data_IF_261072143533
#
_entry.id   IF_261072143533
#
_cell.length_a   1.000
_cell.length_b   1.000
_cell.length_c   1.000
_cell.angle_alpha   90.00
_cell.angle_beta   90.00
_cell.angle_gamma   90.00
#
_symmetry.space_group_name_H-M   'P 1'
#
loop_
_entity.id
_entity.type
_entity.pdbx_description
1 polymer ?
#
# COMPACT_ATOMS: atom_id res chain seq x y z
N UNK A 1 18.35 4.32 8.45
CA UNK A 1 18.62 4.92 10.06
C UNK A 1 17.87 4.17 10.79
N UNK A 2 19.21 4.04 11.20
CA UNK A 2 18.87 3.40 13.20
C UNK A 2 18.05 4.03 14.08
N UNK A 3 16.49 3.98 13.61
CA UNK A 3 15.56 4.56 14.82
C UNK A 3 15.20 3.67 15.97
N UNK A 4 15.75 4.21 17.17
CA UNK A 4 15.27 3.39 18.66
C UNK A 4 14.17 3.27 18.24
N UNK A 5 13.28 2.39 19.42
CA UNK A 5 11.84 2.22 19.64
C UNK A 5 11.38 2.96 20.90
N UNK A 6 10.19 3.34 20.55
CA UNK A 6 9.26 4.01 21.51
C UNK A 6 7.99 3.25 22.18
N UNK A 7 8.31 2.98 22.96
CA UNK A 7 6.59 1.83 23.23
C UNK A 7 6.03 2.47 24.34
N UNK A 8 4.24 2.46 23.70
CA UNK A 8 3.25 3.20 23.70
C UNK A 8 2.15 1.72 24.43
N UNK A 9 1.65 1.99 25.16
CA UNK A 9 0.72 1.15 26.00
C UNK A 9 -0.89 1.49 25.22
N UNK A 10 -1.66 0.65 24.57
CA UNK A 10 -2.58 0.85 24.57
C UNK A 10 -3.60 -0.31 24.72
N UNK A 11 -5.11 0.46 25.31
CA UNK A 11 -5.86 -0.68 25.21
C UNK A 11 -6.57 -1.34 23.94
N UNK A 12 -7.04 -2.36 23.55
CA UNK A 12 -7.52 -2.79 22.29
C UNK A 12 -8.93 -3.57 23.13
N UNK A 13 -10.09 -3.86 21.53
CA UNK A 13 -10.94 -4.92 21.87
C UNK A 13 -10.29 -6.54 22.10
N UNK A 14 -10.79 -7.12 23.10
CA UNK A 14 -10.48 -8.57 23.04
C UNK A 14 -10.40 -8.97 21.97
N UNK A 15 -11.70 -9.10 21.13
CA UNK A 15 -12.00 -9.70 19.91
C UNK A 15 -11.14 -9.28 18.54
N UNK A 16 -10.77 -8.46 18.43
CA UNK A 16 -9.50 -7.49 18.10
C UNK A 16 -8.41 -8.40 17.97
N UNK A 17 -7.98 -8.21 19.62
CA UNK A 17 -6.66 -9.07 19.77
C UNK A 17 -6.87 -10.20 19.32
N UNK A 18 -7.84 -11.30 20.13
CA UNK A 18 -7.94 -12.76 19.38
C UNK A 18 -7.64 -13.07 17.82
N UNK A 19 -8.75 -12.14 17.35
CA UNK A 19 -8.40 -12.14 15.50
C UNK A 19 -7.04 -11.51 15.28
N UNK A 20 -6.44 -10.72 15.61
CA UNK A 20 -5.13 -10.90 14.72
C UNK A 20 -4.09 -12.01 15.90
N UNK A 21 -4.03 -12.27 16.91
CA UNK A 21 -3.41 -13.31 17.23
C UNK A 21 -3.27 -14.51 16.98
N UNK A 22 -5.01 -14.79 16.37
CA UNK A 22 -5.05 -15.92 15.17
C UNK A 22 -4.44 -16.07 13.72
N UNK A 23 -4.29 -15.02 13.72
CA UNK A 23 -3.72 -14.97 12.06
C UNK A 23 -2.33 -14.48 11.80
N UNK A 24 -1.59 -14.55 13.30
CA UNK A 24 -0.38 -13.94 13.08
C UNK A 24 0.48 -15.11 14.31
N UNK A 25 0.18 -15.85 15.12
CA UNK A 25 1.02 -16.43 16.02
C UNK A 25 0.97 -15.88 17.23
N UNK A 26 1.60 -16.66 17.96
CA UNK A 26 2.58 -16.44 19.15
C UNK A 26 3.80 -15.72 18.81
N UNK A 27 3.58 -13.94 19.53
CA UNK A 27 5.17 -13.55 19.53
C UNK A 27 5.56 -12.66 18.45
N UNK A 28 4.15 -12.56 17.41
CA UNK A 28 5.04 -11.59 16.53
C UNK A 28 4.16 -10.29 16.61
N UNK A 29 2.98 -10.10 17.50
CA UNK A 29 2.13 -8.98 17.88
C UNK A 29 2.96 -7.60 17.54
N UNK A 30 3.74 -7.09 17.94
CA UNK A 30 4.10 -5.71 17.98
C UNK A 30 4.86 -5.91 16.70
N UNK A 31 5.71 -6.73 16.24
CA UNK A 31 5.87 -6.45 14.80
C UNK A 31 4.68 -6.25 13.69
N UNK A 32 3.42 -7.00 14.34
CA UNK A 32 2.85 -6.98 13.23
C UNK A 32 1.82 -5.63 13.36
N UNK A 33 2.14 -5.08 14.45
CA UNK A 33 1.16 -3.72 14.85
C UNK A 33 2.25 -2.72 14.33
N UNK A 34 3.17 -2.90 14.44
CA UNK A 34 4.35 -1.80 13.55
C UNK A 34 3.99 -1.40 11.86
N UNK A 35 4.14 -2.77 11.50
CA UNK A 35 3.65 -3.07 10.23
C UNK A 35 2.28 -2.45 9.84
N UNK A 36 1.12 -2.39 10.30
CA UNK A 36 0.05 -2.29 10.21
C UNK A 36 0.03 -0.39 10.68
N UNK A 37 1.01 0.30 11.55
CA UNK A 37 0.36 1.36 11.50
C UNK A 37 1.30 1.83 10.48
N UNK A 38 2.46 1.08 9.76
CA UNK A 38 3.19 2.26 9.17
C UNK A 38 2.29 2.08 7.47
N UNK A 39 2.08 0.96 7.59
CA UNK A 39 0.88 0.89 6.39
C UNK A 39 -0.28 2.31 6.40
N UNK A 40 -0.55 2.20 7.66
CA UNK A 40 -1.87 2.82 7.42
C UNK A 40 -1.54 4.32 7.31
N UNK A 41 -0.23 4.95 7.70
CA UNK A 41 0.18 6.48 7.57
C UNK A 41 0.54 6.36 6.12
N UNK A 42 0.81 5.27 5.76
CA UNK A 42 1.05 5.47 4.11
C UNK A 42 0.02 5.52 3.59
N UNK A 43 -1.03 4.60 3.93
CA UNK A 43 -2.40 4.65 3.04
C UNK A 43 -3.25 6.26 3.47
N UNK A 44 -2.86 6.66 4.90
CA UNK A 44 -3.83 8.53 4.85
C UNK A 44 -2.71 9.38 4.21
N UNK A 45 -1.31 9.31 4.23
CA UNK A 45 -0.36 10.07 3.11
C UNK A 45 -1.11 9.96 1.44
N UNK A 46 -1.44 8.87 0.93
CA UNK A 46 -2.06 8.66 -0.24
C UNK A 46 -3.12 9.28 -0.43
N UNK A 47 -3.81 9.25 0.74
CA UNK A 47 -5.42 9.46 0.65
C UNK A 47 -5.66 11.20 0.82
N UNK A 48 -4.42 11.56 1.07
CA UNK A 48 -4.28 13.23 0.96
C UNK A 48 -4.08 13.45 -0.45
N UNK A 49 -2.85 12.77 -1.02
CA UNK A 49 -2.78 13.20 -2.13
C UNK A 49 -3.60 12.79 -3.26
N UNK A 50 -4.59 12.08 -2.98
CA UNK A 50 -5.79 11.54 -4.26
C UNK A 50 -6.66 12.70 -4.47
N UNK A 51 -7.10 13.23 -2.78
CA UNK A 51 -8.07 14.44 -2.52
C UNK A 51 -6.87 15.60 -2.92
N UNK A 52 -6.17 16.14 -3.18
CA UNK A 52 -5.25 17.23 -3.44
C UNK A 52 -5.35 17.00 -5.07
N UNK A 53 -5.52 15.92 -5.71
CA UNK A 53 -5.39 15.82 -7.11
C UNK A 53 -6.83 16.28 -7.61
N UNK A 54 -7.87 15.31 -6.48
CA UNK A 54 -9.28 15.47 -7.54
C UNK A 54 -9.90 16.80 -7.19
N UNK A 55 -9.30 17.31 -6.08
CA UNK A 55 -9.59 18.94 -5.93
C UNK A 55 -9.24 19.64 -7.11
N UNK A 56 -8.24 19.30 -7.92
CA UNK A 56 -7.80 20.01 -9.05
C UNK A 56 -7.66 19.84 -10.22
N UNK A 57 -8.67 18.54 -10.37
CA UNK A 57 -8.89 17.93 -11.47
C UNK A 57 -10.17 17.18 -11.92
N UNK A 58 -10.85 17.01 -11.09
CA UNK A 58 -12.08 16.24 -10.98
C UNK A 58 -11.78 14.89 -10.07
N UNK A 59 -13.03 14.33 -10.20
CA UNK A 59 -12.54 12.75 -9.60
C UNK A 59 -12.23 12.14 -10.86
N UNK A 60 -11.52 10.74 -10.55
CA UNK A 60 -10.93 9.59 -11.55
C UNK A 60 -12.00 9.10 -12.50
N UNK A 61 -12.51 9.25 -13.43
CA UNK A 61 -13.15 8.34 -14.54
C UNK A 61 -12.87 7.26 -14.72
N UNK A 62 -12.85 6.18 -14.30
CA UNK A 62 -12.57 4.84 -14.74
C UNK A 62 -12.86 4.57 -15.81
N UNK A 63 -13.65 4.93 -16.07
CA UNK A 63 -13.88 4.18 -18.12
C UNK A 63 -12.55 4.44 -18.84
N UNK A 64 -12.78 6.10 -18.64
CA UNK A 64 -11.72 7.08 -19.68
C UNK A 64 -10.15 6.16 -18.95
N UNK A 65 -9.89 5.85 -17.56
CA UNK A 65 -8.56 5.08 -16.72
C UNK A 65 -8.56 4.02 -18.08
N UNK A 66 -9.23 3.28 -17.77
CA UNK A 66 -9.40 2.07 -18.46
C UNK A 66 -9.21 2.03 -20.19
N UNK A 67 -9.68 3.21 -20.71
CA UNK A 67 -10.01 2.85 -21.98
C UNK A 67 -8.46 3.49 -22.75
N UNK A 68 -7.25 4.47 -22.16
CA UNK A 68 -6.22 4.85 -21.95
C UNK A 68 -5.28 3.68 -21.50
N UNK A 69 -5.52 3.11 -20.46
CA UNK A 69 -4.47 2.00 -20.46
C UNK A 69 -4.75 0.90 -21.44
N UNK A 70 -5.70 0.54 -22.11
CA UNK A 70 -5.87 -0.20 -23.05
C UNK A 70 -5.23 0.27 -24.58
N UNK A 71 -4.90 1.52 -25.11
CA UNK A 71 -3.92 1.89 -25.47
C UNK A 71 -2.55 1.65 -25.40
N UNK A 72 -2.40 2.21 -23.99
CA UNK A 72 -0.67 2.38 -23.74
C UNK A 72 -0.86 0.37 -24.22
N UNK A 73 -1.16 -0.47 -23.84
CA UNK A 73 -0.61 -1.42 -23.95
C UNK A 73 -0.76 -1.83 -25.63
N UNK A 74 -1.22 -1.35 -26.40
CA UNK A 74 -1.79 -1.94 -27.73
C UNK A 74 -0.79 -1.18 -28.68
N UNK A 75 -0.11 -0.39 -28.01
CA UNK A 75 1.00 0.53 -28.10
C UNK A 75 2.43 -0.39 -27.76
N UNK A 76 2.47 -1.22 -27.01
CA UNK A 76 3.85 -1.71 -26.95
C UNK A 76 3.96 -3.44 -26.95
N UNK A 77 4.37 -3.36 -28.41
CA UNK A 77 4.68 -4.40 -29.01
C UNK A 77 6.04 -4.52 -29.31
N UNK A 78 7.04 -5.41 -28.50
CA UNK A 78 8.42 -5.62 -28.42
C UNK A 78 9.40 -4.44 -27.21
N UNK A 79 8.99 -4.75 -26.06
CA UNK A 79 10.54 -4.24 -25.26
C UNK A 79 10.00 -5.77 -24.42
N UNK A 80 10.30 -6.52 -24.13
CA UNK A 80 10.73 -7.61 -23.64
C UNK A 80 11.98 -9.01 -23.79
N UNK A 81 12.33 -8.66 -25.07
CA UNK A 81 12.98 -9.32 -25.70
C UNK A 81 14.74 -9.57 -25.52
N UNK A 82 14.97 -7.87 -25.07
CA UNK A 82 16.85 -7.31 -25.15
C UNK A 82 16.99 -7.03 -23.60
N UNK A 83 16.55 -7.60 -22.85
CA UNK A 83 17.33 -7.58 -21.14
C UNK A 83 17.72 -9.14 -21.11
N UNK A 84 17.60 -10.28 -21.91
CA UNK A 84 18.49 -11.34 -21.59
C UNK A 84 19.52 -12.27 -22.77
N UNK A 85 20.16 -10.96 -22.74
CA UNK A 85 21.79 -11.83 -23.18
C UNK A 85 22.72 -10.20 -23.13
N UNK A 86 23.23 -10.50 -22.52
CA UNK A 86 24.77 -10.44 -21.64
C UNK A 86 25.07 -11.30 -20.27
N UNK A 87 25.31 -12.43 -20.87
CA UNK A 87 26.35 -13.73 -20.11
C UNK A 87 27.96 -13.12 -20.62
#
# INVERSE_FOLDING_TARGET
MSGGTKKFSVTIPEELAETVQARIGKGSFSAYVSEALARQVERDNLRELVVAAESQHGQVDRAAVETKRALLREESPTQSADRTSAA
#
